data_IF_395078626993
#
_entry.id   IF_395078626993
#
_cell.length_a   1.000
_cell.length_b   1.000
_cell.length_c   1.000
_cell.angle_alpha   90.00
_cell.angle_beta   90.00
_cell.angle_gamma   90.00
#
_symmetry.space_group_name_H-M   'P 1'
#
loop_
_entity.id
_entity.type
_entity.pdbx_description
1 polymer ?
#
# COMPACT_ATOMS: atom_id res chain seq x y z
N UNK A 1 -17.43 33.23 12.17
CA UNK A 1 -17.66 31.71 11.66
C UNK A 1 -17.78 32.10 10.10
N UNK A 2 -17.77 33.24 9.59
CA UNK A 2 -17.76 33.27 8.17
C UNK A 2 -16.33 33.25 7.17
N UNK A 3 -15.27 33.13 8.37
CA UNK A 3 -13.69 32.82 7.23
C UNK A 3 -13.52 31.30 7.02
N UNK A 4 -14.12 30.52 7.68
CA UNK A 4 -14.39 28.97 7.85
C UNK A 4 -15.14 28.71 7.06
N UNK A 5 -16.44 29.16 6.75
CA UNK A 5 -17.37 28.73 6.15
C UNK A 5 -17.18 28.16 3.99
N UNK A 6 -16.01 29.00 3.95
CA UNK A 6 -16.11 28.72 2.79
C UNK A 6 -14.79 27.41 2.11
N UNK A 7 -14.53 27.23 3.62
CA UNK A 7 -13.59 25.79 3.44
C UNK A 7 -14.53 24.61 4.30
N UNK A 8 -15.03 25.12 5.12
CA UNK A 8 -15.98 23.91 5.84
C UNK A 8 -17.43 23.36 4.52
N UNK A 9 -17.72 24.01 3.91
CA UNK A 9 -18.84 24.06 2.92
C UNK A 9 -18.31 22.74 1.78
N UNK A 10 -17.12 23.05 1.60
CA UNK A 10 -16.49 21.97 0.41
C UNK A 10 -16.04 20.71 1.16
N UNK A 11 -15.94 20.72 2.13
CA UNK A 11 -14.95 19.66 3.12
C UNK A 11 -16.44 18.55 3.65
N UNK A 12 -17.66 18.64 3.78
CA UNK A 12 -18.44 18.37 4.39
C UNK A 12 -19.40 18.27 3.08
N UNK A 13 -18.97 17.84 1.70
CA UNK A 13 -19.77 17.33 0.74
C UNK A 13 -19.63 16.04 0.99
N UNK A 14 -20.98 15.36 1.03
CA UNK A 14 -21.18 13.89 1.01
C UNK A 14 -20.62 12.85 0.23
N UNK A 15 -19.87 13.24 -0.80
CA UNK A 15 -18.94 12.66 -1.75
C UNK A 15 -17.69 12.42 -1.08
N UNK A 16 -17.08 13.67 -0.52
CA UNK A 16 -15.42 14.07 0.16
C UNK A 16 -15.70 13.04 1.57
N UNK A 17 -16.95 13.10 2.28
CA UNK A 17 -17.46 12.68 3.36
C UNK A 17 -17.32 10.66 3.05
N UNK A 18 -17.65 10.51 1.93
CA UNK A 18 -17.51 8.58 2.06
C UNK A 18 -16.32 8.45 1.32
N UNK A 19 -15.71 9.16 0.83
CA UNK A 19 -14.05 8.74 0.83
C UNK A 19 -13.40 8.63 1.70
N UNK A 20 -13.93 9.42 2.95
CA UNK A 20 -13.23 9.23 4.08
C UNK A 20 -13.75 8.01 5.06
N UNK A 21 -14.81 7.58 4.88
CA UNK A 21 -15.54 6.38 5.63
C UNK A 21 -14.34 5.27 5.83
N UNK A 22 -13.74 5.18 4.88
CA UNK A 22 -13.23 3.95 4.85
C UNK A 22 -11.55 3.73 6.02
N UNK A 23 -11.52 5.12 6.89
CA UNK A 23 -10.19 5.11 7.54
C UNK A 23 -9.07 4.56 6.78
N UNK A 24 -8.88 5.25 5.26
CA UNK A 24 -7.60 5.03 4.49
C UNK A 24 -6.57 5.61 4.93
N UNK A 25 -5.88 5.23 5.84
CA UNK A 25 -4.68 6.00 6.59
C UNK A 25 -3.43 6.02 5.24
N UNK A 26 -3.97 5.82 4.29
CA UNK A 26 -2.66 5.41 3.16
C UNK A 26 -2.59 6.72 2.61
N UNK A 27 -1.74 7.53 2.95
CA UNK A 27 -0.97 8.71 1.89
C UNK A 27 -1.31 7.88 0.38
N UNK A 28 -1.65 8.93 -0.39
CA UNK A 28 -1.76 7.98 -1.62
C UNK A 28 -0.47 8.01 -2.57
N UNK A 29 -0.05 9.56 -2.16
CA UNK A 29 1.40 9.54 -2.84
C UNK A 29 2.42 8.73 -2.30
N UNK A 30 2.44 8.37 -0.93
CA UNK A 30 3.40 7.09 -0.38
C UNK A 30 3.43 6.25 -1.12
N UNK A 31 1.93 5.50 -1.89
CA UNK A 31 1.72 4.37 -1.89
C UNK A 31 2.05 4.09 -3.59
N UNK A 32 1.73 5.63 -4.56
CA UNK A 32 1.89 5.52 -5.49
C UNK A 32 4.13 5.35 -5.70
N UNK A 33 4.31 6.46 -4.63
CA UNK A 33 5.88 6.30 -4.82
C UNK A 33 6.79 5.16 -4.53
N UNK A 34 6.07 4.27 -3.78
CA UNK A 34 6.37 2.75 -3.65
C UNK A 34 5.90 1.84 -4.64
N UNK A 35 5.05 1.86 -5.99
CA UNK A 35 4.73 1.11 -7.03
C UNK A 35 6.23 1.96 -8.44
N UNK A 36 6.67 3.18 -8.10
CA UNK A 36 7.57 3.50 -8.49
C UNK A 36 9.11 3.24 -8.33
N UNK A 37 9.23 2.89 -7.49
CA UNK A 37 10.15 2.44 -6.65
C UNK A 37 10.72 0.59 -6.87
N UNK A 38 9.94 0.05 -7.19
CA UNK A 38 9.39 -1.11 -7.36
C UNK A 38 9.81 -1.51 -8.55
N UNK A 39 9.41 -0.43 -9.50
CA UNK A 39 9.55 -0.35 -11.09
C UNK A 39 11.14 0.15 -11.43
N UNK A 40 11.07 1.29 -10.60
CA UNK A 40 12.57 2.35 -11.17
C UNK A 40 13.01 2.10 -9.58
N UNK A 41 14.05 1.52 -9.18
CA UNK A 41 14.88 1.79 -8.29
C UNK A 41 15.37 3.10 -7.65
N UNK A 42 15.57 3.56 -6.46
CA UNK A 42 16.81 4.76 -6.59
C UNK A 42 18.07 4.75 -6.36
N UNK A 43 18.44 3.32 -6.27
CA UNK A 43 19.68 3.27 -6.86
C UNK A 43 20.52 2.78 -8.39
N UNK A 44 19.41 2.51 -8.97
CA UNK A 44 19.75 2.63 -10.40
C UNK A 44 19.85 3.86 -11.14
N UNK A 45 21.31 4.04 -11.35
CA UNK A 45 21.74 5.18 -12.21
C UNK A 45 21.32 5.18 -13.51
N UNK A 46 19.96 4.74 -14.09
CA UNK A 46 19.35 5.30 -15.34
C UNK A 46 19.09 6.75 -15.74
N UNK A 47 19.29 6.70 -17.32
CA UNK A 47 18.86 7.97 -17.91
C UNK A 47 17.33 8.40 -17.43
N UNK A 48 17.19 9.86 -17.86
CA UNK A 48 15.59 10.76 -17.74
C UNK A 48 14.60 9.54 -18.45
N UNK A 49 14.92 9.34 -19.71
CA UNK A 49 14.02 9.08 -20.04
C UNK A 49 13.62 7.17 -19.49
N UNK A 50 14.02 6.59 -19.02
CA UNK A 50 13.69 5.15 -18.24
C UNK A 50 12.96 5.69 -17.12
N UNK A 51 13.36 6.77 -16.50
CA UNK A 51 12.73 7.22 -15.23
C UNK A 51 11.33 7.64 -15.34
N UNK A 52 10.81 8.52 -16.49
CA UNK A 52 9.92 8.97 -17.26
C UNK A 52 9.12 7.80 -17.84
N UNK A 53 9.67 6.90 -18.71
CA UNK A 53 8.74 5.87 -18.90
C UNK A 53 7.91 4.90 -17.68
N UNK A 54 9.49 4.38 -16.44
CA UNK A 54 8.84 4.17 -15.31
C UNK A 54 8.23 4.65 -14.53
N UNK A 55 7.55 5.95 -14.57
CA UNK A 55 6.28 6.54 -13.72
C UNK A 55 5.34 6.32 -14.36
N UNK A 56 5.05 6.71 -15.87
CA UNK A 56 4.29 6.76 -16.35
C UNK A 56 3.39 4.61 -16.13
N UNK A 57 4.18 3.56 -16.43
CA UNK A 57 4.13 2.22 -16.10
C UNK A 57 3.38 2.17 -14.52
N UNK A 58 4.14 2.99 -13.76
CA UNK A 58 3.72 3.29 -12.09
C UNK A 58 2.51 3.19 -12.41
N UNK A 59 1.87 4.59 -12.72
CA UNK A 59 0.81 5.34 -12.64
C UNK A 59 -0.41 4.38 -13.12
N UNK A 60 -0.30 3.40 -14.60
CA UNK A 60 -0.73 2.39 -15.14
C UNK A 60 -1.27 1.23 -14.10
N UNK A 61 0.08 1.39 -13.93
CA UNK A 61 -0.17 -0.07 -12.67
C UNK A 61 -0.71 0.13 -11.23
N UNK A 62 -0.75 1.74 -10.68
CA UNK A 62 -1.91 2.20 -9.59
C UNK A 62 -2.99 1.92 -9.73
N UNK A 63 -3.10 2.89 -11.10
CA UNK A 63 -4.74 2.58 -11.21
C UNK A 63 -5.24 1.62 -11.61
N UNK A 64 -5.03 1.18 -12.88
CA UNK A 64 -5.54 -0.18 -13.45
C UNK A 64 -4.76 -1.55 -13.26
N UNK A 65 -3.82 -1.28 -12.52
CA UNK A 65 -3.13 -2.88 -12.35
C UNK A 65 -2.27 -3.32 -13.31
N UNK A 66 -1.88 -4.22 -13.33
CA UNK A 66 -1.49 -5.37 -14.47
C UNK A 66 -2.07 -5.35 -15.91
N UNK A 67 -3.20 -5.53 -15.88
CA UNK A 67 -3.86 -5.08 -17.03
C UNK A 67 -3.78 -3.91 -17.68
N UNK A 68 -4.07 -2.98 -17.12
CA UNK A 68 -3.77 -1.36 -17.94
C UNK A 68 -2.64 -1.46 -18.83
N UNK A 69 -1.36 -2.49 -18.53
CA UNK A 69 -0.26 -2.44 -19.60
C UNK A 69 -0.65 -3.04 -20.75
N UNK A 70 -2.04 -4.04 -20.57
CA UNK A 70 -2.20 -4.43 -22.03
C UNK A 70 -3.04 -3.26 -23.40
N UNK A 71 -3.31 -2.58 -22.27
CA UNK A 71 -3.99 -1.21 -23.51
C UNK A 71 -2.87 -0.37 -23.71
N UNK A 72 -1.39 -0.36 -23.30
CA UNK A 72 -0.29 0.53 -23.66
C UNK A 72 0.11 -0.87 -24.78
N UNK A 73 0.30 -2.36 -24.46
CA UNK A 73 0.52 -2.87 -25.49
C UNK A 73 -0.08 -3.16 -27.17
N UNK A 74 -1.66 -2.70 -26.71
CA UNK A 74 -2.41 -2.95 -28.04
C UNK A 74 -1.67 -1.47 -28.78
N UNK A 75 -1.81 -0.54 -27.92
CA UNK A 75 -1.45 0.71 -28.59
C UNK A 75 -0.19 0.50 -28.84
N UNK A 76 0.98 -0.28 -29.16
CA UNK A 76 2.09 -0.38 -29.71
C UNK A 76 2.27 -1.50 -30.52
N UNK A 77 1.09 -1.67 -30.90
CA UNK A 77 0.68 -2.71 -31.98
C UNK A 77 1.37 -4.11 -31.87
N UNK A 78 1.52 -4.41 -30.18
CA UNK A 78 2.24 -5.86 -30.32
C UNK A 78 1.13 -6.79 -29.82
N UNK A 79 1.58 -8.00 -30.69
CA UNK A 79 0.56 -9.42 -30.27
C UNK A 79 0.60 -9.74 -29.03
N UNK A 80 -0.21 -9.57 -28.05
CA UNK A 80 -0.45 -10.28 -26.95
C UNK A 80 -0.92 -11.44 -27.28
N UNK A 81 -0.65 -12.37 -26.45
CA UNK A 81 -1.33 -13.99 -26.27
C UNK A 81 -2.45 -14.14 -25.48
N UNK A 82 -3.62 -15.03 -25.19
CA UNK A 82 -4.28 -15.27 -24.34
C UNK A 82 -3.69 -15.54 -22.89
N UNK A 83 -2.90 -16.21 -22.85
CA UNK A 83 -2.25 -16.27 -21.94
C UNK A 83 -1.37 -15.50 -20.77
N UNK A 84 -0.72 -14.90 -21.74
CA UNK A 84 -0.22 -13.00 -21.25
C UNK A 84 -1.54 -12.49 -20.16
N UNK A 85 -2.63 -12.25 -21.01
CA UNK A 85 -4.34 -11.68 -20.53
C UNK A 85 -4.62 -12.22 -19.41
N UNK A 86 -4.71 -13.81 -19.42
CA UNK A 86 -5.05 -14.49 -18.32
C UNK A 86 -4.33 -14.63 -17.29
N UNK A 87 -2.13 -14.20 -17.62
CA UNK A 87 -1.49 -14.15 -16.17
C UNK A 87 -1.47 -12.73 -15.78
N UNK A 88 -1.87 -11.56 -16.63
CA UNK A 88 -2.11 -10.42 -16.07
C UNK A 88 -3.14 -10.52 -15.39
N UNK A 89 -4.48 -10.67 -15.17
CA UNK A 89 -5.77 -11.00 -14.74
C UNK A 89 -5.72 -11.55 -13.41
N UNK A 90 -4.91 -13.09 -13.74
CA UNK A 90 -4.70 -13.59 -11.87
C UNK A 90 -3.76 -12.76 -11.14
N UNK A 91 -2.79 -12.16 -11.39
CA UNK A 91 -2.18 -11.37 -10.96
C UNK A 91 -2.52 -10.07 -10.12
N UNK A 92 -3.43 -9.31 -10.67
CA UNK A 92 -4.07 -8.50 -10.25
C UNK A 92 -5.69 -8.85 -9.26
N UNK A 93 -5.83 -10.34 -9.58
CA UNK A 93 -6.83 -11.08 -8.75
C UNK A 93 -6.15 -11.19 -7.10
N UNK A 94 -4.48 -11.56 -7.32
CA UNK A 94 -4.04 -11.93 -6.40
C UNK A 94 -3.61 -10.98 -5.37
N UNK A 95 -3.12 -9.42 -6.13
CA UNK A 95 -2.85 -8.15 -5.70
C UNK A 95 -3.78 -7.99 -4.60
N UNK A 96 -5.23 -8.03 -5.31
CA UNK A 96 -6.43 -7.53 -4.37
C UNK A 96 -6.85 -8.18 -3.68
N UNK A 97 -6.70 -9.48 -3.17
CA UNK A 97 -6.78 -10.53 -2.28
C UNK A 97 -5.78 -10.19 -1.32
N UNK A 98 -4.49 -9.94 -1.31
CA UNK A 98 -3.59 -9.49 -0.72
C UNK A 98 -3.66 -7.98 0.02
N UNK A 99 -3.79 -7.05 -1.02
CA UNK A 99 -4.57 -5.82 -0.20
C UNK A 99 -5.92 -6.08 0.82
N UNK A 100 -6.54 -6.78 0.47
CA UNK A 100 -7.99 -7.07 1.41
C UNK A 100 -7.58 -8.04 2.52
N UNK A 101 -6.32 -8.32 2.71
CA UNK A 101 -6.07 -9.64 3.71
C UNK A 101 -5.30 -8.59 4.62
N UNK A 102 -4.51 -7.82 4.06
CA UNK A 102 -3.24 -6.74 5.03
C UNK A 102 -4.19 -5.68 5.18
N UNK A 103 -5.46 -5.21 4.18
CA UNK A 103 -6.54 -4.43 5.28
C UNK A 103 -6.96 -4.70 6.52
N UNK A 104 -7.04 -5.88 6.49
CA UNK A 104 -7.67 -6.77 7.77
C UNK A 104 -7.11 -6.84 8.88
N UNK A 105 -5.68 -7.72 8.17
CA UNK A 105 -4.52 -7.31 9.07
C UNK A 105 -4.60 -5.91 10.49
N UNK A 106 -3.91 -5.43 9.41
CA UNK A 106 -3.95 -3.77 9.37
C UNK A 106 -5.34 -3.03 10.66
N UNK A 107 -6.37 -3.81 10.87
CA UNK A 107 -7.27 -2.97 11.65
C UNK A 107 -7.00 -2.96 13.15
N UNK A 108 -7.51 -1.58 13.90
CA UNK A 108 -7.10 -1.37 15.04
C UNK A 108 -7.19 -2.74 16.26
N UNK A 109 -8.07 -3.44 16.42
CA UNK A 109 -8.33 -4.32 16.71
C UNK A 109 -7.28 -5.70 17.03
N UNK A 110 -6.91 -6.16 14.91
CA UNK A 110 -6.21 -6.82 14.87
C UNK A 110 -4.56 -6.32 15.28
N UNK A 111 -4.62 -5.19 15.52
CA UNK A 111 -3.35 -5.03 16.02
C UNK A 111 -2.86 -4.89 17.36
N UNK A 112 -4.29 -3.74 18.53
CA UNK A 112 -4.46 -3.95 19.43
C UNK A 112 -4.63 -6.18 20.20
N UNK A 113 -4.53 -6.92 19.24
CA UNK A 113 -4.61 -8.17 19.74
C UNK A 113 -3.10 -8.83 19.49
N UNK A 114 -2.30 -8.42 18.37
CA UNK A 114 -1.18 -8.78 18.13
C UNK A 114 -0.02 -8.33 19.32
N UNK A 115 -0.58 -6.78 19.87
CA UNK A 115 0.07 -6.21 20.69
C UNK A 115 0.01 -7.53 22.35
N UNK A 116 -1.54 -7.60 22.51
CA UNK A 116 -1.65 -8.37 23.66
C UNK A 116 -0.54 -9.55 23.64
N UNK A 117 -0.87 -10.45 22.37
CA UNK A 117 -0.22 -11.71 22.37
C UNK A 117 1.19 -11.42 22.43
N UNK A 118 2.34 -10.59 22.06
CA UNK A 118 3.49 -10.33 22.17
C UNK A 118 3.81 -10.23 23.93
N UNK A 119 2.84 -8.83 24.08
CA UNK A 119 2.90 -8.99 25.99
C UNK A 119 2.84 -10.16 26.57
N UNK A 120 2.32 -10.66 26.23
CA UNK A 120 1.80 -12.18 27.25
C UNK A 120 2.85 -13.14 26.92
N UNK A 121 3.20 -13.24 25.32
CA UNK A 121 4.60 -14.24 24.84
C UNK A 121 5.35 -13.45 25.67
N UNK A 122 6.22 -12.15 25.95
CA UNK A 122 7.11 -11.38 26.56
C UNK A 122 7.21 -11.86 28.22
N UNK A 123 6.19 -11.80 29.01
CA UNK A 123 5.38 -12.35 30.47
C UNK A 123 5.65 -13.48 30.80
N UNK A 124 5.67 -14.25 30.05
CA UNK A 124 5.50 -15.60 29.88
C UNK A 124 7.28 -15.73 29.66
N UNK A 125 8.25 -15.42 29.14
CA UNK A 125 9.61 -15.46 28.95
C UNK A 125 10.13 -15.02 30.41
N UNK A 126 10.13 -13.92 30.87
CA UNK A 126 10.48 -13.05 31.66
C UNK A 126 10.18 -14.14 32.86
N UNK A 127 9.08 -14.46 33.08
CA UNK A 127 8.53 -15.50 34.17
C UNK A 127 9.39 -16.76 34.10
N UNK A 128 10.32 -17.46 33.02
CA UNK A 128 11.16 -18.43 32.61
C UNK A 128 12.48 -17.99 32.61
N UNK A 129 12.59 -16.55 32.36
CA UNK A 129 13.98 -16.43 32.71
C UNK A 129 14.64 -15.98 34.12
N UNK A 130 13.40 -15.41 34.89
CA UNK A 130 13.47 -14.96 36.42
C UNK A 130 14.30 -13.61 36.80
N UNK A 131 15.07 -13.67 37.65
CA UNK A 131 16.11 -12.33 38.14
C UNK A 131 17.32 -12.40 36.80
N UNK A 132 16.89 -11.69 35.45
CA UNK A 132 18.04 -10.97 34.88
C UNK A 132 18.85 -10.11 34.94
N UNK A 133 20.14 -10.31 34.64
CA UNK A 133 20.52 -8.70 35.02
C UNK A 133 20.21 -7.72 34.43
N UNK A 134 20.43 -6.67 35.27
CA UNK A 134 20.28 -5.23 34.73
C UNK A 134 21.04 -4.50 34.73
N UNK A 135 21.09 -3.26 34.08
CA UNK A 135 22.17 -1.74 34.17
C UNK A 135 22.36 -1.99 35.26
N UNK A 136 23.16 -1.70 35.91
CA UNK A 136 23.52 -1.16 37.64
C UNK A 136 23.17 -1.84 38.67
N UNK A 137 22.80 -3.24 38.57
CA UNK A 137 22.01 -4.59 39.26
C UNK A 137 23.38 -4.83 39.56
N UNK A 138 23.75 -5.46 40.86
CA UNK A 138 24.22 -6.24 41.44
C UNK A 138 23.36 -7.04 42.07
#
# INVERSE_FOLDING_TARGET
>A
MDAIKPIFNPLSHPELLNRCLGAYTQNTNESVNSVIWQIYPKISGSGRGSAEIAVYESVVRFNEGRFGRLNIMKELELCISNNAISSHNKADIRRIKQRDRRAKQNTIEKRRERRRAKALFESKLTEKEGLTYVAGGF
#
